data_IF_283137163634
#
_entry.id   IF_283137163634
#
_cell.length_a   1.000
_cell.length_b   1.000
_cell.length_c   1.000
_cell.angle_alpha   90.00
_cell.angle_beta   90.00
_cell.angle_gamma   90.00
#
_symmetry.space_group_name_H-M   'P 1'
#
loop_
_entity.id
_entity.type
_entity.pdbx_description
1 polymer ?
#
# COMPACT_ATOMS: atom_id res chain seq x y z
N UNK A 1 13.81 -7.56 43.85
CA UNK A 1 14.98 -6.76 44.57
C UNK A 1 16.47 -7.50 44.60
N UNK A 2 16.51 -8.89 45.02
CA UNK A 2 17.33 -10.07 44.80
C UNK A 2 18.41 -9.27 43.64
N UNK A 3 17.90 -9.24 41.87
CA UNK A 3 18.77 -9.14 41.55
C UNK A 3 19.48 -7.57 41.32
N UNK A 4 18.53 -6.64 42.18
CA UNK A 4 19.67 -5.32 42.73
C UNK A 4 19.91 -5.84 43.54
N UNK A 5 20.67 -6.60 44.86
CA UNK A 5 21.47 -6.70 45.95
C UNK A 5 21.14 -5.87 47.01
N UNK A 6 21.81 -6.25 47.98
CA UNK A 6 21.59 -5.90 49.42
C UNK A 6 21.56 -4.44 49.60
N UNK A 7 22.27 -3.47 48.74
CA UNK A 7 22.80 -2.08 49.09
C UNK A 7 21.08 -1.37 48.42
N UNK A 8 20.72 -1.65 47.78
CA UNK A 8 19.32 -1.30 47.50
C UNK A 8 18.35 -1.66 48.20
N UNK A 9 18.14 -2.62 49.15
CA UNK A 9 17.32 -2.94 50.03
C UNK A 9 17.80 -1.67 51.62
N UNK A 10 18.76 -1.89 51.55
CA UNK A 10 19.35 -0.62 52.79
C UNK A 10 19.05 0.16 52.37
N UNK A 11 19.16 1.15 51.52
CA UNK A 11 19.09 2.01 50.70
C UNK A 11 17.24 2.33 50.88
N UNK A 12 16.67 1.26 50.90
CA UNK A 12 14.70 1.26 50.82
C UNK A 12 14.49 1.59 51.92
N UNK A 13 15.44 0.72 52.98
CA UNK A 13 14.70 0.90 54.59
C UNK A 13 15.16 2.08 54.97
N UNK A 14 16.44 2.88 54.69
CA UNK A 14 17.02 4.26 54.99
C UNK A 14 15.81 5.15 54.72
N UNK A 15 15.45 5.30 53.30
CA UNK A 15 14.81 6.26 52.62
C UNK A 15 13.41 6.33 52.58
N UNK A 16 12.85 4.80 53.27
CA UNK A 16 11.40 4.49 53.24
C UNK A 16 10.80 5.82 54.04
N UNK A 17 11.31 5.80 55.40
CA UNK A 17 10.70 7.27 55.91
C UNK A 17 10.78 8.86 55.12
N UNK A 18 11.31 8.78 53.97
CA UNK A 18 11.20 10.35 53.16
C UNK A 18 9.99 10.10 51.54
N UNK A 19 8.96 9.26 52.47
CA UNK A 19 8.10 8.77 50.83
C UNK A 19 7.03 10.12 50.54
N UNK A 20 7.37 11.15 50.90
CA UNK A 20 6.50 12.31 50.90
C UNK A 20 6.56 12.73 49.49
N UNK A 21 7.25 12.58 48.30
CA UNK A 21 7.03 12.41 47.28
C UNK A 21 6.02 11.72 46.65
N UNK A 22 5.96 10.61 47.36
CA UNK A 22 5.17 9.75 46.84
C UNK A 22 6.03 8.51 45.98
N UNK A 23 7.64 8.78 46.41
CA UNK A 23 8.36 7.28 45.33
C UNK A 23 9.37 7.87 46.31
N UNK A 24 10.45 6.97 46.47
CA UNK A 24 11.98 7.41 46.85
C UNK A 24 13.02 6.92 45.51
N UNK A 25 13.95 7.20 45.44
CA UNK A 25 14.70 7.06 44.33
C UNK A 25 16.33 6.14 45.24
N UNK A 26 16.72 5.24 44.41
CA UNK A 26 17.81 4.33 44.89
C UNK A 26 18.99 4.56 44.15
N UNK A 27 20.14 3.87 44.14
CA UNK A 27 21.27 3.60 42.93
C UNK A 27 20.83 2.27 41.96
N UNK A 28 21.42 2.17 41.10
CA UNK A 28 21.02 0.72 40.65
C UNK A 28 21.78 -0.36 40.95
N UNK A 29 22.10 -0.23 41.97
CA UNK A 29 22.93 -2.21 42.40
C UNK A 29 23.49 -2.63 41.09
N UNK A 30 23.15 -3.89 41.21
CA UNK A 30 23.45 -4.67 40.20
C UNK A 30 22.66 -4.93 39.14
N UNK A 31 21.94 -4.14 38.68
CA UNK A 31 21.30 -3.87 37.70
C UNK A 31 21.52 -2.94 36.53
N UNK A 32 21.37 -2.90 35.35
CA UNK A 32 21.79 -2.13 34.43
C UNK A 32 21.30 -0.82 33.90
N UNK A 33 21.19 -0.10 34.85
CA UNK A 33 20.44 0.90 35.29
C UNK A 33 21.21 1.98 36.15
N UNK A 34 21.41 3.42 36.01
CA UNK A 34 21.48 4.57 36.85
C UNK A 34 20.88 4.27 38.43
N UNK A 35 19.83 4.56 38.42
CA UNK A 35 18.76 4.53 39.31
C UNK A 35 17.43 3.82 39.79
N UNK A 36 17.09 3.48 40.53
CA UNK A 36 15.78 2.93 40.51
C UNK A 36 14.78 3.64 41.47
N UNK A 37 13.92 3.89 40.86
CA UNK A 37 12.59 5.22 41.20
C UNK A 37 11.35 4.02 41.80
N UNK A 38 11.55 3.44 42.73
CA UNK A 38 10.45 2.43 44.04
C UNK A 38 9.66 3.58 43.88
N UNK A 39 8.11 3.16 43.95
CA UNK A 39 6.82 3.82 43.80
C UNK A 39 5.99 2.25 44.92
N UNK A 40 5.15 3.18 45.59
CA UNK A 40 3.85 2.46 46.08
C UNK A 40 2.80 2.39 45.28
N UNK A 41 2.23 1.49 44.36
CA UNK A 41 1.35 1.56 43.54
C UNK A 41 -0.19 1.59 44.31
N UNK A 42 -0.78 2.91 43.78
CA UNK A 42 -1.89 3.12 44.22
C UNK A 42 -3.28 3.06 42.61
N UNK A 43 -4.48 3.25 43.15
CA UNK A 43 -5.22 3.70 41.93
C UNK A 43 -5.18 4.77 40.80
N UNK A 44 -4.12 5.22 41.24
CA UNK A 44 -3.93 6.52 39.95
C UNK A 44 -2.64 6.46 39.49
N UNK A 45 -2.90 5.41 38.76
CA UNK A 45 -1.36 5.13 37.84
C UNK A 45 -0.72 6.10 37.17
N UNK A 46 -1.77 6.94 36.39
CA UNK A 46 -1.72 8.10 35.64
C UNK A 46 -0.92 9.14 36.20
N UNK A 47 -0.95 9.55 37.50
CA UNK A 47 -0.11 10.34 38.45
C UNK A 47 0.78 9.81 38.92
N UNK A 48 1.05 8.66 39.34
CA UNK A 48 2.32 7.96 39.45
C UNK A 48 3.20 8.21 37.92
N UNK A 49 3.09 7.55 37.24
CA UNK A 49 3.76 7.95 35.70
C UNK A 49 3.92 8.64 35.72
N UNK A 50 3.45 10.33 35.57
CA UNK A 50 3.92 11.51 35.10
C UNK A 50 4.61 12.13 36.60
N UNK A 51 4.45 11.50 37.76
CA UNK A 51 5.60 11.67 38.75
C UNK A 51 6.81 11.31 38.57
N UNK A 52 7.32 10.46 37.95
CA UNK A 52 8.07 9.94 37.85
C UNK A 52 8.95 10.28 35.73
N UNK A 53 7.95 10.49 35.35
CA UNK A 53 8.59 11.18 33.73
C UNK A 53 9.16 12.29 34.38
N UNK A 54 8.97 13.32 35.34
CA UNK A 54 9.08 14.87 35.72
C UNK A 54 10.14 15.21 36.56
N UNK A 55 10.15 13.76 37.32
CA UNK A 55 11.63 13.72 37.82
C UNK A 55 12.71 12.91 36.96
N UNK A 56 12.86 12.13 36.12
CA UNK A 56 13.35 11.86 35.41
C UNK A 56 13.90 12.46 34.17
N UNK A 57 13.09 13.75 34.02
CA UNK A 57 13.20 15.13 33.47
C UNK A 57 14.54 16.00 34.16
N UNK A 58 13.61 15.90 34.96
CA UNK A 58 14.48 17.32 36.26
C UNK A 58 15.90 17.12 36.63
N UNK A 59 16.19 15.23 36.63
CA UNK A 59 17.51 14.86 36.81
C UNK A 59 18.22 14.83 35.53
N UNK A 60 17.41 14.89 34.16
CA UNK A 60 18.35 15.06 33.31
C UNK A 60 18.47 13.88 32.58
N UNK A 61 17.69 12.36 32.75
CA UNK A 61 17.77 11.07 32.46
C UNK A 61 17.38 11.39 31.35
N UNK A 62 18.02 10.18 30.27
CA UNK A 62 17.77 10.25 29.18
C UNK A 62 16.91 9.16 28.73
N UNK A 63 16.73 7.79 29.67
CA UNK A 63 15.19 7.21 29.69
C UNK A 63 15.16 6.41 30.18
N UNK A 64 13.78 5.82 30.65
CA UNK A 64 12.66 5.23 31.78
C UNK A 64 12.26 3.69 31.21
N UNK A 65 12.35 3.07 32.03
CA UNK A 65 11.48 1.79 32.05
C UNK A 65 10.77 1.16 32.89
N UNK A 66 9.74 1.13 32.77
CA UNK A 66 8.58 0.75 33.35
C UNK A 66 7.72 -0.80 33.70
N UNK A 67 6.96 -0.95 34.65
CA UNK A 67 6.83 -1.95 34.46
C UNK A 67 5.10 -1.60 34.29
N UNK A 68 4.32 -2.83 33.70
CA UNK A 68 2.76 -2.57 33.75
C UNK A 68 2.87 -2.32 35.44
N UNK A 69 2.75 -1.12 35.75
CA UNK A 69 1.96 -0.71 36.90
C UNK A 69 0.83 -1.41 37.89
N UNK A 70 0.97 -1.71 38.87
CA UNK A 70 -0.29 -2.64 39.23
C UNK A 70 -1.22 -3.40 38.70
N UNK A 71 -0.65 -3.99 38.15
CA UNK A 71 -1.17 -5.62 37.25
C UNK A 71 -0.94 -6.58 38.26
N UNK A 72 0.29 -6.57 39.07
CA UNK A 72 0.51 -7.82 39.88
C UNK A 72 -0.16 -7.54 40.87
N UNK A 73 0.78 -7.82 42.15
CA UNK A 73 -0.85 -7.98 43.36
C UNK A 73 -1.81 -6.51 44.10
N UNK A 74 -1.28 -5.36 43.26
CA UNK A 74 -2.74 -4.98 43.48
C UNK A 74 -3.78 -5.13 42.41
N UNK A 75 -3.39 -5.70 42.09
CA UNK A 75 -4.83 -6.49 41.11
C UNK A 75 -5.43 -5.46 39.95
N UNK A 76 -5.14 -4.78 39.04
CA UNK A 76 -5.46 -3.67 38.55
C UNK A 76 -5.48 -3.97 37.10
N UNK A 77 -6.54 -4.05 36.53
CA UNK A 77 -6.79 -4.29 35.00
C UNK A 77 -5.61 -4.28 33.88
N UNK A 78 -5.23 -4.93 33.20
CA UNK A 78 -4.40 -4.53 32.59
C UNK A 78 -4.23 -3.28 31.28
N UNK A 79 -6.20 -3.84 30.85
CA UNK A 79 -6.03 -2.37 29.87
C UNK A 79 -6.54 -0.98 30.49
N UNK A 80 -6.93 -1.03 31.70
CA UNK A 80 -7.34 0.53 32.63
C UNK A 80 -5.53 1.03 32.55
N UNK A 81 -4.42 0.37 33.14
CA UNK A 81 -3.19 0.14 33.06
C UNK A 81 -2.96 0.83 32.00
N UNK A 82 -2.93 0.16 31.13
CA UNK A 82 -2.83 0.75 29.65
C UNK A 82 -2.67 2.16 29.50
N UNK A 83 -4.13 2.19 29.44
CA UNK A 83 -4.74 3.30 29.03
C UNK A 83 -4.38 4.93 29.98
N UNK A 84 -3.88 4.40 31.10
CA UNK A 84 -3.66 5.51 32.07
C UNK A 84 -1.96 5.74 31.86
N UNK A 85 -1.27 4.98 31.61
CA UNK A 85 0.20 4.53 31.76
C UNK A 85 0.40 5.58 30.06
N UNK A 86 0.15 5.10 29.26
CA UNK A 86 0.05 5.86 27.87
C UNK A 86 -0.27 7.55 27.67
N UNK A 87 -1.23 7.42 28.57
CA UNK A 87 -1.76 9.10 28.66
C UNK A 87 -1.09 10.01 29.08
N UNK A 88 -0.18 9.47 30.14
CA UNK A 88 0.60 10.31 31.45
C UNK A 88 1.94 10.14 30.37
N UNK A 89 2.15 9.45 29.48
CA UNK A 89 3.33 9.44 28.55
C UNK A 89 3.13 11.04 27.54
N UNK A 90 1.83 10.67 26.96
CA UNK A 90 1.27 11.88 25.84
C UNK A 90 1.21 12.77 26.36
N UNK A 91 0.57 13.21 27.70
CA UNK A 91 0.56 14.20 28.27
C UNK A 91 1.97 15.01 28.86
N UNK A 92 2.79 14.27 28.84
CA UNK A 92 4.16 14.63 29.15
C UNK A 92 4.83 15.28 28.04
N UNK A 93 4.96 14.27 26.83
CA UNK A 93 5.93 14.02 25.91
C UNK A 93 4.98 15.46 24.75
N UNK A 94 3.60 15.86 25.17
CA UNK A 94 2.50 17.26 24.94
C UNK A 94 3.61 18.53 25.30
N UNK A 95 4.66 18.57 26.33
CA UNK A 95 4.72 19.92 27.08
C UNK A 95 6.12 20.46 26.78
N UNK A 96 5.95 21.62 26.14
CA UNK A 96 7.22 22.33 25.55
C UNK A 96 8.70 22.01 26.28
N UNK A 97 8.44 21.90 27.89
CA UNK A 97 9.45 21.71 28.92
C UNK A 97 10.26 20.45 28.74
N UNK A 98 9.92 19.45 28.21
CA UNK A 98 10.69 18.33 27.81
C UNK A 98 12.01 18.23 27.03
N UNK A 99 13.32 18.27 27.63
CA UNK A 99 14.42 18.54 26.70
C UNK A 99 15.35 17.31 26.75
N UNK A 100 15.27 16.70 28.19
CA UNK A 100 16.28 15.60 28.38
C UNK A 100 15.87 14.39 28.29
N UNK A 101 14.33 13.78 29.05
CA UNK A 101 13.99 12.77 28.52
C UNK A 101 13.44 12.14 26.88
N UNK A 102 14.14 11.11 26.32
CA UNK A 102 14.15 10.69 25.23
C UNK A 102 13.27 9.40 24.82
N UNK A 103 13.60 8.40 25.47
CA UNK A 103 13.00 6.97 25.04
C UNK A 103 12.15 6.77 26.32
N UNK A 104 10.91 6.44 26.78
CA UNK A 104 10.13 5.99 27.79
C UNK A 104 10.05 4.03 27.31
N UNK A 105 10.41 3.40 27.86
CA UNK A 105 9.89 2.16 27.29
C UNK A 105 9.01 1.22 28.78
N UNK A 106 8.23 0.74 28.23
CA UNK A 106 7.00 0.15 29.03
C UNK A 106 7.26 -1.66 28.95
N UNK A 107 7.83 -2.56 29.80
CA UNK A 107 8.50 -3.97 29.78
C UNK A 107 7.27 -4.77 30.45
N UNK A 108 6.42 -5.64 29.83
CA UNK A 108 5.36 -6.30 30.06
C UNK A 108 6.19 -7.57 30.29
N UNK A 109 5.30 -8.04 31.32
CA UNK A 109 6.24 -9.53 31.69
C UNK A 109 4.90 -10.71 31.52
N UNK A 110 3.94 -9.99 31.60
CA UNK A 110 3.19 -11.63 31.12
C UNK A 110 1.99 -11.24 29.55
N UNK A 111 2.40 -12.13 28.47
CA UNK A 111 2.14 -12.14 27.10
C UNK A 111 0.27 -11.58 27.02
N UNK A 112 -0.21 -11.71 27.62
CA UNK A 112 -1.61 -11.76 27.84
C UNK A 112 -1.77 -10.44 27.63
N UNK A 113 -1.14 -9.07 28.59
CA UNK A 113 -1.62 -8.18 28.58
C UNK A 113 -0.60 -7.31 27.45
N UNK A 114 0.18 -7.66 26.28
CA UNK A 114 0.37 -7.04 25.66
C UNK A 114 -0.58 -6.64 24.32
N UNK A 115 -1.26 -7.48 24.25
CA UNK A 115 -2.33 -6.88 23.02
C UNK A 115 -3.57 -5.56 24.29
N UNK A 116 -3.80 -5.78 25.29
CA UNK A 116 -4.27 -4.65 25.82
C UNK A 116 -3.46 -3.62 25.80
N UNK A 117 -2.09 -3.70 26.10
CA UNK A 117 -1.04 -2.33 26.03
C UNK A 117 -0.98 -1.72 24.24
N UNK A 118 -1.11 -2.83 23.17
CA UNK A 118 -1.04 -2.51 22.17
C UNK A 118 -2.67 -1.90 20.95
N UNK A 119 -3.52 -2.47 21.46
CA UNK A 119 -4.78 -1.42 21.51
C UNK A 119 -4.53 -0.52 21.41
N UNK A 120 -4.14 -0.24 23.45
CA UNK A 120 -4.26 1.15 23.71
C UNK A 120 -3.31 2.23 22.80
N UNK A 121 -2.08 1.40 22.67
CA UNK A 121 -1.20 2.53 21.57
C UNK A 121 -2.18 2.98 20.34
N UNK A 122 -2.89 1.59 19.57
CA UNK A 122 -3.37 1.85 18.35
C UNK A 122 -4.74 3.28 18.48
N UNK A 123 -5.51 3.08 19.47
CA UNK A 123 -6.29 3.98 19.50
C UNK A 123 -5.64 5.87 19.68
N UNK A 124 -4.78 6.10 19.77
CA UNK A 124 -3.92 6.75 20.26
C UNK A 124 -3.41 7.39 19.02
N UNK A 125 -2.93 6.59 17.62
CA UNK A 125 -2.50 6.55 16.66
C UNK A 125 -3.64 7.44 15.54
N UNK A 126 -4.88 6.64 15.85
CA UNK A 126 -5.97 6.59 14.98
C UNK A 126 -6.50 8.26 15.16
N UNK A 127 -6.52 8.76 16.52
CA UNK A 127 -6.89 10.17 16.94
C UNK A 127 -6.63 11.01 16.25
N UNK A 128 -5.29 11.01 15.73
CA UNK A 128 -4.66 12.12 15.32
C UNK A 128 -4.28 12.42 14.15
N UNK A 129 -4.97 11.20 13.32
CA UNK A 129 -5.36 11.15 11.80
C UNK A 129 -5.62 12.41 11.22
N UNK A 130 -6.84 13.45 11.71
CA UNK A 130 -7.06 14.50 11.22
C UNK A 130 -6.35 15.73 10.86
N UNK A 131 -5.48 15.66 10.91
CA UNK A 131 -4.88 16.84 10.82
C UNK A 131 -3.16 17.03 9.96
N UNK A 132 -2.88 16.28 9.51
CA UNK A 132 -1.77 15.68 8.72
C UNK A 132 -2.10 15.55 7.20
N UNK A 133 -2.91 15.31 6.48
CA UNK A 133 -3.45 14.96 4.95
C UNK A 133 -3.89 16.36 3.74
N UNK A 134 -2.74 17.45 4.54
CA UNK A 134 -3.33 18.66 3.41
C UNK A 134 -2.11 19.32 3.06
N UNK A 135 -1.06 18.49 2.27
CA UNK A 135 0.04 19.58 1.70
C UNK A 135 0.97 18.71 0.51
N UNK A 136 -0.17 17.56 -0.32
CA UNK A 136 0.99 17.51 -1.73
C UNK A 136 -0.07 17.51 -2.75
N UNK A 137 -1.26 18.70 -2.64
CA UNK A 137 -2.19 19.10 -3.91
C UNK A 137 -1.58 21.09 -4.18
N UNK A 138 -0.73 21.63 -3.06
CA UNK A 138 -0.91 23.07 -3.42
C UNK A 138 1.30 23.24 -4.39
N UNK A 139 1.52 21.88 -4.38
CA UNK A 139 3.30 22.21 -5.24
C UNK A 139 3.04 22.12 -6.48
N UNK A 140 1.86 22.18 -7.12
CA UNK A 140 1.85 22.15 -9.17
C UNK A 140 1.58 23.41 -9.95
N UNK A 141 1.61 24.60 -9.01
CA UNK A 141 0.57 25.89 -9.32
C UNK A 141 1.68 26.69 -10.07
N UNK A 142 3.35 26.71 -9.44
CA UNK A 142 4.36 27.20 -9.96
C UNK A 142 5.47 26.57 -10.57
N UNK A 143 5.44 27.01 -12.07
CA UNK A 143 6.55 26.66 -12.98
C UNK A 143 5.90 26.88 -14.57
N UNK A 144 5.05 27.66 -14.60
CA UNK A 144 5.01 28.05 -16.70
C UNK A 144 5.71 28.29 -17.42
N UNK A 145 6.44 27.70 -17.93
CA UNK A 145 7.50 28.35 -19.42
C UNK A 145 7.56 27.17 -20.40
N UNK A 146 6.95 28.05 -21.51
CA UNK A 146 6.73 27.21 -22.56
C UNK A 146 7.90 27.09 -23.75
N UNK A 147 8.20 25.87 -24.22
CA UNK A 147 8.92 25.64 -25.64
C UNK A 147 8.90 24.09 -25.50
N UNK A 148 8.42 23.48 -26.78
CA UNK A 148 8.22 22.38 -27.33
C UNK A 148 9.82 21.83 -28.16
N UNK A 149 10.25 20.44 -27.44
CA UNK A 149 10.62 19.52 -28.56
C UNK A 149 11.20 18.16 -28.03
N UNK A 150 10.49 17.30 -29.04
CA UNK A 150 11.28 16.04 -28.19
C UNK A 150 11.18 15.19 -27.48
N UNK A 151 9.32 13.99 -27.65
CA UNK A 151 9.24 13.09 -26.72
C UNK A 151 10.08 12.00 -26.11
N UNK A 152 11.28 12.84 -25.17
CA UNK A 152 11.99 11.20 -25.07
C UNK A 152 10.33 10.80 -23.74
N UNK A 153 10.20 9.80 -24.24
CA UNK A 153 9.34 8.42 -23.36
C UNK A 153 9.84 9.44 -21.92
N UNK A 154 9.68 9.66 -20.41
CA UNK A 154 9.08 9.86 -19.67
C UNK A 154 9.54 8.28 -18.55
N UNK A 155 10.60 8.33 -18.56
CA UNK A 155 10.51 7.33 -17.09
C UNK A 155 9.92 7.36 -15.99
N UNK A 156 8.77 6.71 -16.10
CA UNK A 156 7.54 6.28 -15.39
C UNK A 156 8.54 4.88 -14.12
N UNK A 157 9.45 5.86 -13.14
CA UNK A 157 9.09 4.61 -12.16
C UNK A 157 8.24 5.09 -11.04
N UNK A 158 8.03 3.99 -10.77
CA UNK A 158 6.81 3.85 -10.13
C UNK A 158 7.14 4.11 -8.46
N UNK A 159 6.49 5.16 -7.89
CA UNK A 159 7.20 5.47 -6.87
C UNK A 159 7.57 4.60 -5.33
N UNK A 160 8.72 4.35 -5.19
CA UNK A 160 8.99 3.29 -4.25
C UNK A 160 8.79 4.46 -3.12
N UNK A 161 7.03 3.82 -1.90
CA UNK A 161 7.40 4.05 -1.04
C UNK A 161 7.63 2.66 0.11
N UNK A 162 8.48 2.62 0.61
CA UNK A 162 9.10 2.07 1.62
C UNK A 162 8.67 2.25 3.27
N UNK A 163 7.89 2.02 3.71
CA UNK A 163 7.66 1.94 5.03
C UNK A 163 8.47 1.32 6.25
N UNK A 164 9.26 1.60 6.73
CA UNK A 164 10.34 1.31 7.59
C UNK A 164 9.77 0.61 8.94
N UNK A 165 10.16 -0.73 9.09
CA UNK A 165 9.75 -1.13 10.38
C UNK A 165 11.16 -1.39 10.81
N UNK A 166 11.37 -1.23 12.04
CA UNK A 166 12.43 -1.65 13.09
C UNK A 166 11.65 -2.31 14.30
N UNK A 167 12.92 -3.33 13.68
CA UNK A 167 12.71 -4.78 14.99
C UNK A 167 14.18 -4.46 15.79
N UNK A 168 13.79 -4.51 17.50
CA UNK A 168 14.49 -4.15 18.37
C UNK A 168 14.55 -5.87 19.25
N UNK A 169 15.75 -6.63 19.01
CA UNK A 169 15.82 -7.80 19.97
C UNK A 169 16.69 -8.19 20.78
N UNK A 170 16.18 -8.15 22.15
CA UNK A 170 17.00 -9.08 23.54
C UNK A 170 16.85 -10.27 23.25
N UNK A 171 18.18 -10.49 23.95
CA UNK A 171 18.45 -11.66 24.65
C UNK A 171 19.36 -12.14 25.16
N UNK A 172 19.75 -13.53 26.13
CA UNK A 172 20.53 -13.69 27.04
C UNK A 172 22.00 -13.78 26.73
N UNK A 173 22.29 -13.71 26.00
CA UNK A 173 23.95 -13.26 24.90
C UNK A 173 23.42 -12.81 23.57
N UNK A 174 24.94 -12.26 22.81
CA UNK A 174 24.54 -11.84 21.54
C UNK A 174 24.78 -12.63 20.44
N UNK A 175 24.83 -14.21 20.85
CA UNK A 175 24.92 -15.26 19.94
C UNK A 175 23.74 -15.24 20.01
N UNK A 176 22.40 -15.59 20.58
CA UNK A 176 21.00 -15.64 20.93
C UNK A 176 20.46 -14.27 19.77
N UNK A 177 20.95 -13.10 19.93
CA UNK A 177 20.45 -12.24 19.62
C UNK A 177 21.32 -12.53 17.91
N UNK A 178 21.71 -12.75 17.36
CA UNK A 178 22.52 -12.86 16.10
C UNK A 178 21.64 -13.94 15.14
N UNK A 179 21.08 -15.07 15.77
CA UNK A 179 21.09 -16.34 15.71
C UNK A 179 19.29 -15.75 15.36
N UNK A 180 19.11 -15.22 16.17
CA UNK A 180 17.27 -14.75 16.09
C UNK A 180 17.54 -13.89 14.73
N UNK A 181 18.39 -12.72 14.69
CA UNK A 181 18.31 -11.94 13.87
C UNK A 181 18.57 -12.41 12.41
N UNK A 182 19.22 -13.59 12.23
CA UNK A 182 19.36 -14.27 10.94
C UNK A 182 18.18 -15.35 10.82
N UNK A 183 17.67 -15.78 11.62
CA UNK A 183 16.48 -16.37 11.55
C UNK A 183 15.18 -15.37 11.13
N UNK A 184 14.73 -14.45 11.75
CA UNK A 184 14.26 -12.99 11.07
C UNK A 184 14.26 -13.08 9.63
N UNK A 185 15.61 -12.52 9.26
CA UNK A 185 16.22 -12.37 7.90
C UNK A 185 15.64 -13.49 6.97
N UNK A 186 16.16 -14.80 7.58
CA UNK A 186 15.88 -16.07 6.77
C UNK A 186 14.19 -15.90 6.15
N UNK A 187 13.34 -16.07 7.03
CA UNK A 187 11.99 -15.91 6.87
C UNK A 187 11.57 -14.96 6.47
N UNK A 188 11.79 -13.45 6.08
CA UNK A 188 11.54 -12.41 5.43
C UNK A 188 12.13 -12.70 3.75
N UNK A 189 13.44 -13.19 3.88
CA UNK A 189 13.82 -13.60 2.55
C UNK A 189 13.21 -14.37 2.21
N UNK A 190 12.55 -15.81 2.26
CA UNK A 190 12.27 -17.18 2.13
C UNK A 190 10.78 -16.81 1.38
N UNK A 191 10.09 -15.44 2.04
CA UNK A 191 8.99 -15.17 1.57
C UNK A 191 8.89 -14.09 0.23
N UNK A 192 10.20 -13.54 0.18
CA UNK A 192 10.41 -12.94 -0.90
C UNK A 192 10.19 -13.54 -2.22
N UNK A 193 9.89 -12.91 -3.09
CA UNK A 193 9.86 -13.32 -4.41
C UNK A 193 9.80 -12.84 -5.25
N UNK A 194 10.57 -12.51 -6.59
CA UNK A 194 10.86 -12.00 -7.54
C UNK A 194 10.52 -12.43 -8.77
N UNK A 195 9.65 -11.84 -10.06
CA UNK A 195 9.33 -12.31 -11.16
C UNK A 195 9.13 -10.97 -12.55
N UNK A 196 9.99 -11.21 -13.45
CA UNK A 196 10.37 -10.53 -14.52
C UNK A 196 9.10 -11.02 -15.54
N UNK A 197 8.34 -10.45 -16.42
CA UNK A 197 7.73 -10.92 -17.85
C UNK A 197 8.35 -10.05 -19.14
N UNK A 198 8.64 -10.58 -20.02
CA UNK A 198 9.48 -10.12 -20.92
C UNK A 198 8.05 -10.26 -22.09
N UNK A 199 7.93 -9.13 -22.26
CA UNK A 199 7.06 -9.21 -23.60
C UNK A 199 7.12 -8.08 -24.60
N UNK A 200 7.31 -8.01 -26.03
CA UNK A 200 6.94 -7.17 -26.84
C UNK A 200 5.70 -6.18 -26.58
N UNK A 201 4.44 -6.39 -26.65
CA UNK A 201 3.23 -6.02 -26.30
C UNK A 201 3.80 -4.70 -24.80
N UNK A 202 4.13 -4.83 -24.18
CA UNK A 202 4.99 -3.81 -23.21
C UNK A 202 5.13 -2.39 -23.83
N UNK A 203 5.54 -2.67 -24.88
CA UNK A 203 6.09 -0.91 -25.35
C UNK A 203 4.73 -0.37 -25.82
N UNK A 204 3.68 -1.19 -25.98
CA UNK A 204 2.18 -0.18 -26.03
C UNK A 204 1.63 0.27 -25.19
N UNK A 205 2.20 0.07 -23.54
CA UNK A 205 1.65 0.50 -22.43
C UNK A 205 1.44 2.21 -22.38
N UNK A 206 0.70 2.24 -22.25
CA UNK A 206 0.16 4.01 -21.98
C UNK A 206 -0.68 4.09 -20.18
N UNK A 207 -0.96 5.32 -20.68
CA UNK A 207 -1.11 5.94 -19.59
C UNK A 207 -2.11 4.73 -18.09
N UNK A 208 -3.31 4.57 -19.26
CA UNK A 208 -4.09 3.52 -18.50
C UNK A 208 -3.64 2.41 -18.09
N UNK A 209 -2.65 1.31 -18.60
CA UNK A 209 -1.88 0.45 -18.40
C UNK A 209 -1.21 1.01 -16.74
N UNK A 210 -0.18 2.13 -16.55
CA UNK A 210 0.33 2.78 -15.75
C UNK A 210 -0.68 2.76 -14.78
N UNK A 211 -1.68 3.34 -15.08
CA UNK A 211 -2.59 3.43 -13.70
C UNK A 211 -2.94 2.41 -13.09
N UNK A 212 -3.42 1.40 -13.46
CA UNK A 212 -3.89 0.21 -13.40
C UNK A 212 -2.63 -0.37 -12.51
N UNK A 213 -1.09 -0.88 -12.55
CA UNK A 213 0.24 -1.37 -12.39
C UNK A 213 0.54 -0.09 -10.98
N UNK A 214 0.03 0.76 -10.82
CA UNK A 214 0.45 1.72 -9.79
C UNK A 214 -0.82 1.23 -8.52
N UNK A 215 -2.15 0.76 -9.08
CA UNK A 215 -2.61 0.51 -7.94
C UNK A 215 -2.57 -1.14 -7.71
N UNK A 216 -2.20 -1.44 -8.57
CA UNK A 216 -2.03 -3.20 -8.00
C UNK A 216 -0.65 -3.21 -6.90
N UNK A 217 0.25 -1.80 -7.73
CA UNK A 217 1.69 -2.05 -6.60
C UNK A 217 1.01 -1.59 -5.07
N UNK A 218 0.22 -0.68 -4.82
CA UNK A 218 -0.37 -0.29 -4.07
C UNK A 218 -1.11 -1.27 -3.02
N UNK A 219 -2.19 -1.87 -3.46
CA UNK A 219 -3.15 -2.88 -2.69
C UNK A 219 -2.22 -4.27 -2.40
N UNK A 220 -1.26 -4.73 -3.46
CA UNK A 220 -0.76 -6.12 -3.36
C UNK A 220 0.69 -5.82 -2.90
N UNK A 221 1.12 -4.42 -2.08
CA UNK A 221 2.28 -4.01 -1.32
C UNK A 221 3.61 -4.83 -2.09
N UNK A 222 3.52 -4.42 -3.25
CA UNK A 222 4.79 -5.23 -4.47
C UNK A 222 5.23 -4.22 -4.77
N UNK A 223 6.85 -4.27 -5.63
CA UNK A 223 6.87 -3.57 -5.97
C UNK A 223 7.23 -3.94 -7.78
N UNK A 224 6.99 -3.05 -8.01
CA UNK A 224 6.89 -2.79 -9.84
C UNK A 224 7.47 -2.07 -10.51
N UNK A 225 8.97 -2.56 -11.50
CA UNK A 225 9.63 -2.13 -12.17
C UNK A 225 9.52 -2.11 -13.44
N UNK A 226 9.56 -1.36 -14.82
CA UNK A 226 9.05 -1.25 -15.92
C UNK A 226 10.79 -1.10 -16.88
N UNK A 227 11.21 -1.46 -17.06
CA UNK A 227 12.46 -1.91 -17.56
C UNK A 227 12.49 -2.18 -19.26
N UNK A 228 11.96 -0.44 -19.20
CA UNK A 228 12.25 -0.33 -21.06
C UNK A 228 13.20 -0.52 -21.83
N UNK A 229 14.62 0.06 -21.39
CA UNK A 229 15.62 -0.05 -22.06
C UNK A 229 16.08 -1.69 -22.59
N UNK A 230 15.55 -2.65 -22.39
CA UNK A 230 15.94 -4.01 -22.94
C UNK A 230 14.90 -4.06 -24.16
N UNK A 231 15.04 -5.09 -24.94
CA UNK A 231 14.47 -5.64 -26.07
C UNK A 231 14.26 -7.21 -26.00
N UNK A 232 13.45 -8.10 -25.52
CA UNK A 232 11.85 -6.65 -25.46
C UNK A 232 12.13 -5.76 -24.03
N UNK A 233 10.91 -5.31 -24.01
CA UNK A 233 11.34 -4.87 -22.59
C UNK A 233 10.55 -5.61 -21.56
N UNK A 234 10.77 -5.39 -20.17
CA UNK A 234 10.39 -6.35 -19.46
C UNK A 234 9.63 -5.72 -18.15
N UNK A 235 8.80 -6.23 -17.40
CA UNK A 235 8.24 -5.63 -16.25
C UNK A 235 8.78 -7.03 -14.65
N UNK A 236 9.44 -5.85 -14.09
CA UNK A 236 9.82 -6.71 -12.75
C UNK A 236 8.94 -6.52 -11.67
N UNK A 237 8.65 -7.88 -10.62
CA UNK A 237 7.78 -7.52 -10.12
C UNK A 237 8.41 -8.13 -8.93
N UNK A 238 8.66 -7.10 -7.74
CA UNK A 238 9.54 -8.45 -6.60
C UNK A 238 8.38 -8.13 -5.40
N UNK A 239 8.17 -8.74 -4.06
CA UNK A 239 7.28 -8.83 -3.11
C UNK A 239 7.02 -9.88 -2.63
N UNK A 240 6.15 -10.14 -1.83
CA UNK A 240 5.85 -11.81 -1.12
C UNK A 240 5.32 -12.49 -2.17
N UNK A 241 5.09 -14.03 -2.39
CA UNK A 241 5.49 -14.71 -2.70
C UNK A 241 3.72 -14.89 -3.68
N UNK A 242 2.75 -14.87 -2.89
CA UNK A 242 1.56 -14.82 -3.61
C UNK A 242 0.93 -13.81 -4.09
N UNK A 243 1.50 -12.42 -3.92
CA UNK A 243 1.00 -11.53 -3.95
C UNK A 243 1.86 -10.86 -5.63
N UNK A 244 3.05 -11.11 -5.77
CA UNK A 244 4.01 -10.85 -6.87
C UNK A 244 3.16 -12.07 -7.63
N UNK A 245 2.70 -13.56 -7.54
CA UNK A 245 1.75 -14.49 -8.51
C UNK A 245 0.95 -13.68 -8.77
N UNK A 246 -0.08 -13.06 -8.01
CA UNK A 246 -1.18 -12.37 -8.15
C UNK A 246 -0.87 -11.25 -9.42
N UNK A 247 -0.66 -10.38 -9.15
CA UNK A 247 0.33 -9.27 -10.05
C UNK A 247 0.50 -9.87 -11.31
N UNK A 248 1.55 -10.79 -11.40
CA UNK A 248 2.31 -10.94 -12.25
C UNK A 248 1.46 -11.88 -13.67
N UNK A 249 -0.30 -12.68 -13.10
CA UNK A 249 -1.14 -12.99 -14.05
C UNK A 249 -2.15 -11.80 -14.49
N UNK A 250 -1.93 -10.80 -13.56
CA UNK A 250 -2.94 -9.49 -14.07
C UNK A 250 -1.63 -8.86 -14.98
N UNK A 251 -0.75 -8.49 -14.97
CA UNK A 251 0.08 -8.48 -15.82
C UNK A 251 0.29 -9.22 -17.42
N UNK A 252 0.58 -10.21 -17.45
CA UNK A 252 0.26 -10.99 -18.24
C UNK A 252 -1.42 -10.97 -19.00
N UNK A 253 -2.12 -11.04 -18.55
CA UNK A 253 -3.69 -10.70 -18.76
C UNK A 253 -3.72 -8.82 -19.68
N UNK A 254 -3.15 -8.27 -19.11
CA UNK A 254 -3.10 -6.71 -19.73
C UNK A 254 -2.52 -6.76 -21.29
N UNK A 255 -1.36 -7.67 -21.27
CA UNK A 255 -0.09 -8.00 -22.73
C UNK A 255 -1.14 -9.01 -23.37
N UNK A 256 -1.80 -9.42 -23.03
CA UNK A 256 -3.09 -11.07 -23.94
C UNK A 256 -3.71 -9.61 -24.19
N UNK A 257 -4.26 -8.79 -23.53
CA UNK A 257 -5.62 -8.16 -24.66
C UNK A 257 -4.97 -6.95 -25.09
N UNK A 258 -4.14 -6.61 -25.18
CA UNK A 258 -3.50 -5.87 -25.84
C UNK A 258 -2.88 -6.53 -27.33
N UNK A 259 -2.16 -7.55 -27.10
CA UNK A 259 -1.83 -8.34 -28.21
C UNK A 259 -3.37 -8.83 -29.11
N UNK A 260 -4.18 -9.28 -28.61
CA UNK A 260 -5.76 -9.68 -29.25
C UNK A 260 -6.54 -8.06 -29.75
N UNK A 261 -5.93 -7.23 -29.50
CA UNK A 261 -6.67 -6.09 -29.98
C UNK A 261 -6.13 -5.69 -31.34
N UNK A 262 -4.27 -5.78 -31.25
CA UNK A 262 -3.36 -5.66 -32.50
C UNK A 262 -3.91 -6.40 -33.45
N UNK A 263 -4.08 -7.66 -32.92
CA UNK A 263 -4.01 -8.74 -34.18
C UNK A 263 -5.80 -8.60 -34.84
N UNK A 264 -6.35 -8.21 -33.89
CA UNK A 264 -8.48 -7.68 -34.70
C UNK A 264 -8.10 -6.49 -34.90
N UNK A 265 -7.38 -5.64 -34.41
CA UNK A 265 -7.02 -4.34 -35.55
C UNK A 265 -6.48 -5.02 -37.30
N UNK A 266 -4.89 -5.47 -36.78
CA UNK A 266 -4.23 -6.04 -38.07
C UNK A 266 -5.04 -6.81 -38.80
N UNK A 267 -6.01 -7.58 -38.89
CA UNK A 267 -7.16 -8.18 -39.51
C UNK A 267 -8.62 -7.01 -40.22
N UNK A 268 -8.65 -6.34 -39.14
CA UNK A 268 -9.40 -5.70 -39.63
C UNK A 268 -9.14 -4.75 -40.28
N UNK A 269 -7.60 -4.52 -40.92
CA UNK A 269 -7.23 -3.63 -41.76
C UNK A 269 -6.58 -4.16 -43.23
N UNK A 270 -7.14 -5.57 -42.80
CA UNK A 270 -5.87 -6.43 -44.16
C UNK A 270 -7.87 -6.50 -44.54
N UNK A 271 -8.85 -6.70 -44.06
CA UNK A 271 -10.04 -7.13 -44.79
C UNK A 271 -10.65 -6.01 -45.53
N UNK A 272 -10.13 -4.41 -44.38
CA UNK A 272 -10.55 -3.72 -45.28
C UNK A 272 -10.46 -3.37 -46.74
N UNK A 273 -9.07 -3.42 -46.86
CA UNK A 273 -8.89 -3.64 -48.32
C UNK A 273 -9.13 -4.20 -49.33
N UNK A 274 -9.93 -5.44 -48.95
CA UNK A 274 -10.96 -6.56 -49.81
C UNK A 274 -12.21 -5.80 -50.01
N UNK A 275 -12.66 -6.02 -48.46
CA UNK A 275 -14.45 -5.94 -48.49
C UNK A 275 -14.70 -4.57 -47.84
N UNK A 276 -15.55 -3.62 -48.35
CA UNK A 276 -16.71 -2.60 -47.71
C UNK A 276 -18.24 -2.90 -47.49
N UNK A 277 -18.50 -2.55 -46.30
CA UNK A 277 -19.72 -2.47 -45.95
C UNK A 277 -20.07 -0.96 -45.81
N UNK A 278 -21.47 -0.81 -46.37
CA UNK A 278 -21.25 0.55 -46.43
C UNK A 278 -23.29 0.21 -45.85
N UNK A 279 -23.27 2.00 -45.23
CA UNK A 279 -25.04 2.20 -44.43
C UNK A 279 -25.15 3.20 -45.41
N UNK A 280 -26.65 3.92 -45.52
CA UNK A 280 -27.20 4.75 -46.20
C UNK A 280 -26.84 6.31 -45.06
N UNK A 281 -26.65 7.28 -45.72
CA UNK A 281 -25.75 8.27 -45.67
C UNK A 281 -26.76 9.58 -46.01
N UNK A 282 -26.37 11.17 -45.66
CA UNK A 282 -27.44 11.76 -46.46
C UNK A 282 -26.90 12.12 -47.81
N UNK A 283 -28.81 12.50 -48.18
CA UNK A 283 -28.48 13.01 -49.81
C UNK A 283 -27.95 11.94 -50.32
N UNK A 284 -28.83 10.53 -50.42
CA UNK A 284 -28.66 9.30 -51.19
C UNK A 284 -27.11 8.71 -51.21
N UNK A 285 -25.94 9.28 -50.46
CA UNK A 285 -25.01 9.13 -50.43
C UNK A 285 -24.92 8.06 -49.54
N UNK A 286 -23.87 6.74 -50.21
CA UNK A 286 -23.20 5.52 -49.17
C UNK A 286 -22.02 5.90 -48.10
N UNK A 287 -22.06 5.42 -46.75
CA UNK A 287 -21.30 5.78 -45.23
C UNK A 287 -20.83 4.58 -45.07
N UNK A 288 -19.56 4.63 -45.71
CA UNK A 288 -18.72 3.29 -45.14
C UNK A 288 -18.57 2.95 -43.32
N UNK A 289 -18.73 1.66 -43.55
CA UNK A 289 -18.34 1.30 -41.85
C UNK A 289 -16.84 1.65 -41.74
N UNK A 290 -16.58 1.64 -39.59
CA UNK A 290 -15.58 1.58 -39.58
C UNK A 290 -14.97 0.46 -39.61
N UNK A 291 -13.30 0.29 -39.56
CA UNK A 291 -12.63 -0.91 -40.10
C UNK A 291 -13.07 -1.87 -39.25
N UNK A 292 -13.50 -2.06 -37.78
CA UNK A 292 -13.46 -2.91 -36.74
C UNK A 292 -15.21 -3.81 -37.69
N UNK A 293 -15.72 -2.69 -37.16
CA UNK A 293 -17.17 -2.91 -37.74
C UNK A 293 -17.56 -3.80 -38.75
N UNK A 294 -16.66 -3.49 -40.41
CA UNK A 294 -16.71 -3.83 -41.38
C UNK A 294 -16.65 -5.41 -41.03
N UNK A 295 -15.55 -5.60 -40.37
CA UNK A 295 -14.52 -6.94 -40.36
C UNK A 295 -15.31 -7.42 -39.51
N UNK A 296 -16.30 -7.45 -38.16
CA UNK A 296 -17.56 -8.02 -37.76
C UNK A 296 -18.27 -8.25 -38.57
N UNK A 297 -18.75 -7.30 -39.80
CA UNK A 297 -19.50 -7.72 -40.34
C UNK A 297 -19.41 -9.09 -41.70
N UNK A 298 -18.54 -8.46 -41.78
CA UNK A 298 -18.06 -8.97 -43.32
C UNK A 298 -17.71 -10.91 -42.53
N UNK A 299 -17.10 -11.27 -41.31
CA UNK A 299 -16.72 -12.78 -40.43
C UNK A 299 -18.54 -13.28 -40.45
N UNK A 300 -19.37 -12.00 -39.74
CA UNK A 300 -20.58 -12.77 -39.52
C UNK A 300 -21.01 -12.99 -40.89
N UNK A 301 -21.07 -13.10 -42.03
CA UNK A 301 -21.52 -13.33 -43.18
C UNK A 301 -20.94 -14.32 -44.00
N UNK A 302 -19.51 -14.60 -43.65
CA UNK A 302 -18.54 -15.50 -43.98
C UNK A 302 -19.35 -17.25 -42.94
N UNK A 303 -19.29 -16.69 -41.71
CA UNK A 303 -19.39 -17.84 -41.17
C UNK A 303 -20.90 -18.02 -40.74
N UNK A 304 -22.00 -17.55 -41.91
CA UNK A 304 -23.19 -17.80 -42.36
C UNK A 304 -24.33 -17.84 -40.77
N UNK A 305 -24.09 -16.78 -39.94
CA UNK A 305 -24.85 -16.43 -39.24
C UNK A 305 -25.89 -15.16 -39.70
N UNK A 306 -27.29 -15.31 -38.88
CA UNK A 306 -28.32 -14.72 -39.55
C UNK A 306 -28.22 -13.34 -39.41
N UNK A 307 -28.03 -13.04 -37.98
CA UNK A 307 -28.19 -11.70 -37.70
C UNK A 307 -26.79 -10.95 -36.98
N UNK A 308 -26.28 -9.86 -36.88
CA UNK A 308 -25.26 -9.65 -36.05
C UNK A 308 -26.17 -8.00 -35.90
N UNK A 309 -25.71 -7.34 -34.45
CA UNK A 309 -25.94 -6.38 -33.88
C UNK A 309 -25.10 -5.63 -34.29
N UNK A 310 -25.48 -3.87 -34.82
CA UNK A 310 -24.18 -3.11 -35.01
C UNK A 310 -24.64 -1.64 -34.58
N UNK A 311 -23.97 -0.89 -34.47
CA UNK A 311 -24.01 0.75 -34.19
C UNK A 311 -23.83 1.84 -34.95
N UNK A 312 -24.80 2.44 -35.63
CA UNK A 312 -24.68 3.29 -36.16
C UNK A 312 -25.16 4.84 -36.02
N UNK A 313 -24.52 5.38 -35.97
CA UNK A 313 -24.62 6.73 -35.47
C UNK A 313 -25.40 7.37 -33.80
N UNK A 314 -24.78 5.96 -32.78
CA UNK A 314 -24.84 5.94 -31.73
C UNK A 314 -26.45 5.07 -31.41
N UNK A 315 -27.29 4.60 -32.78
CA UNK A 315 -28.57 3.90 -32.39
C UNK A 315 -27.80 2.61 -32.98
N UNK A 316 -28.45 1.23 -32.20
CA UNK A 316 -28.92 -0.03 -32.16
C UNK A 316 -29.04 -0.54 -33.46
N UNK A 317 -29.11 -1.70 -34.27
CA UNK A 317 -29.50 -1.39 -35.26
C UNK A 317 -29.11 -3.57 -35.67
N UNK A 318 -30.03 -4.16 -35.75
CA UNK A 318 -29.75 -5.83 -35.66
C UNK A 318 -30.22 -5.79 -37.77
N UNK A 319 -28.66 -6.10 -37.72
CA UNK A 319 -28.55 -6.82 -39.17
C UNK A 319 -28.95 -7.96 -39.48
N UNK A 320 -30.06 -8.50 -40.45
CA UNK A 320 -29.92 -9.64 -41.26
C UNK A 320 -28.86 -9.31 -42.76
N UNK A 321 -27.99 -10.78 -42.48
CA UNK A 321 -27.09 -10.80 -43.11
C UNK A 321 -27.17 -11.37 -44.32
N UNK A 322 -28.19 -12.17 -44.14
CA UNK A 322 -28.91 -12.47 -45.62
C UNK A 322 -29.47 -11.71 -46.54
N UNK A 323 -30.51 -10.96 -46.46
CA UNK A 323 -30.75 -9.92 -47.14
C UNK A 323 -30.55 -8.42 -46.58
N UNK A 324 -29.62 -8.55 -45.82
CA UNK A 324 -28.53 -7.35 -45.60
C UNK A 324 -29.33 -6.11 -45.75
N UNK A 325 -29.92 -6.17 -44.63
CA UNK A 325 -30.87 -5.07 -43.79
C UNK A 325 -30.87 -5.07 -42.40
N UNK A 326 -30.99 -3.51 -41.94
CA UNK A 326 -30.50 -3.63 -40.72
C UNK A 326 -31.71 -2.60 -39.90
N UNK A 327 -32.23 -3.09 -39.20
CA UNK A 327 -33.51 -2.76 -38.45
C UNK A 327 -33.49 -2.13 -37.18
N UNK A 328 -34.27 -1.37 -37.20
CA UNK A 328 -33.56 -0.36 -35.43
C UNK A 328 -34.80 -0.87 -34.43
N UNK A 329 -34.79 -0.83 -33.30
CA UNK A 329 -35.40 -0.90 -31.99
C UNK A 329 -37.07 -0.52 -32.63
N UNK A 330 -37.43 0.58 -32.96
CA UNK A 330 -38.53 1.28 -33.64
C UNK A 330 -38.89 0.51 -35.10
N UNK A 331 -38.41 -0.53 -35.30
CA UNK A 331 -38.79 -1.59 -36.82
C UNK A 331 -38.83 -1.50 -37.79
N UNK A 332 -37.79 0.31 -38.06
CA UNK A 332 -37.62 0.95 -39.42
C UNK A 332 -36.04 0.45 -40.09
N UNK A 333 -36.55 0.45 -41.17
CA UNK A 333 -35.57 -0.49 -41.74
C UNK A 333 -34.17 -0.05 -42.39
N UNK A 334 -33.20 -0.28 -42.72
CA UNK A 334 -32.28 0.42 -43.74
C UNK A 334 -31.60 -0.58 -44.90
N UNK A 335 -31.41 -0.74 -45.47
CA UNK A 335 -30.23 -1.71 -46.49
C UNK A 335 -28.84 -1.42 -46.71
N UNK A 336 -28.18 -2.03 -46.21
CA UNK A 336 -26.45 -2.34 -46.05
C UNK A 336 -26.26 -2.71 -47.76
N UNK A 337 -25.43 -2.01 -48.25
CA UNK A 337 -24.95 -2.53 -48.97
C UNK A 337 -22.89 -3.12 -48.90
N UNK A 338 -23.11 -4.26 -49.35
CA UNK A 338 -21.38 -4.83 -49.28
C UNK A 338 -20.89 -4.72 -50.36
N UNK A 339 -19.37 -4.22 -50.94
CA UNK A 339 -18.57 -3.90 -51.82
C UNK A 339 -17.21 -4.78 -51.83
N UNK A 340 -17.00 -5.72 -53.03
CA UNK A 340 -15.68 -6.19 -53.39
C UNK A 340 -15.17 -5.00 -53.67
N UNK A 341 -13.92 -4.85 -53.46
CA UNK A 341 -12.89 -3.79 -53.58
C UNK A 341 -11.81 -4.95 -54.86
N UNK A 342 -12.62 -5.14 -56.22
CA UNK A 342 -11.52 -5.88 -56.90
C UNK A 342 -10.07 -5.29 -56.71
N UNK A 343 -8.85 -5.96 -56.69
CA UNK A 343 -7.50 -5.12 -56.64
C UNK A 343 -7.30 -4.90 -58.49
N UNK A 344 -7.29 -3.52 -58.56
CA UNK A 344 -7.21 -3.67 -59.90
C UNK A 344 -6.37 -4.28 -60.79
N UNK A 345 -7.00 -4.31 -61.89
CA UNK A 345 -5.77 -5.01 -63.21
C UNK A 345 -4.63 -3.69 -63.44
#
# INVERSE_FOLDING_TARGET
MDAAGSQVADECAQYGMQYQNGFITTRGGNLLCSKIIHLITDNQVKSQVSKVLHECERRMYKSVAFPAIGTGQAGQSSAKVADEMLDAVVEFARQKSVQHLQTIKIVIFQTNMLTDFYESMKKRKDSNSSTMELWLSMLKSFLGGRKQSSEKKKFMILEKKVDLVTFQICGESQEKVDATESWIKDLILKEQFENTISDEAIESFDEAQIVVLEALQRRKQVTIQLLNKLSPPQIKISGISRDVCSVSLAVQEMIQEIKSTEEEQSKAELLHNLVEWRYPGSNDSFVAFDKLTNMQLERAKMAKKLHLNVKIKMKNYQVDLNTLKATDDQGRTMNLRRVIKDEGK
#
